data_IF_256399408511
#
_entry.id   IF_256399408511
#
_cell.length_a   1.000
_cell.length_b   1.000
_cell.length_c   1.000
_cell.angle_alpha   90.00
_cell.angle_beta   90.00
_cell.angle_gamma   90.00
#
_symmetry.space_group_name_H-M   'P 1'
#
loop_
_entity.id
_entity.type
_entity.pdbx_description
1 polymer ?
#
# COMPACT_ATOMS: atom_id res chain seq x y z
N UNK A 1 -27.76 -30.82 -2.39
CA UNK A 1 -27.84 -29.96 -1.39
C UNK A 1 -26.62 -29.94 -0.04
N UNK A 2 -25.26 -29.46 -0.07
CA UNK A 2 -24.71 -28.83 1.06
C UNK A 2 -23.40 -28.10 0.56
N UNK A 3 -24.36 -26.65 0.89
CA UNK A 3 -23.35 -25.95 0.90
C UNK A 3 -22.67 -25.68 1.76
N UNK A 4 -21.02 -25.97 1.70
CA UNK A 4 -19.72 -25.66 3.05
C UNK A 4 -19.59 -24.13 2.61
N UNK A 5 -19.73 -23.72 3.99
CA UNK A 5 -19.66 -22.13 3.69
C UNK A 5 -18.39 -21.94 4.33
N UNK A 6 -18.35 -20.91 2.91
CA UNK A 6 -16.87 -20.11 3.16
C UNK A 6 -16.48 -19.19 4.24
N UNK A 7 -15.89 -19.94 4.96
CA UNK A 7 -15.58 -18.91 6.33
C UNK A 7 -14.47 -17.45 5.54
N UNK A 8 -15.69 -16.47 5.22
CA UNK A 8 -15.10 -15.21 4.68
C UNK A 8 -14.33 -14.59 6.24
N UNK A 9 -13.06 -14.65 6.72
CA UNK A 9 -12.65 -13.88 7.30
C UNK A 9 -13.21 -12.32 7.23
N UNK A 10 -13.71 -12.11 8.45
CA UNK A 10 -13.71 -10.39 8.43
C UNK A 10 -12.40 -9.72 8.81
N UNK A 11 -11.46 -9.47 8.11
CA UNK A 11 -10.39 -8.59 8.59
C UNK A 11 -10.86 -7.69 9.47
N UNK A 12 -11.18 -7.97 10.70
CA UNK A 12 -11.61 -6.38 11.78
C UNK A 12 -11.40 -5.38 11.12
N UNK A 13 -12.45 -4.23 10.93
CA UNK A 13 -11.87 -2.99 11.20
C UNK A 13 -10.86 -2.30 12.11
N UNK A 14 -10.51 -2.85 12.63
CA UNK A 14 -9.91 -2.84 14.03
C UNK A 14 -8.09 -1.97 13.61
N UNK A 15 -8.09 -2.29 12.57
CA UNK A 15 -6.81 -1.19 12.20
C UNK A 15 -7.02 0.14 11.63
N UNK A 16 -8.46 0.52 11.45
CA UNK A 16 -9.08 1.72 11.03
C UNK A 16 -8.67 2.84 12.52
N UNK A 17 -8.67 2.28 13.83
CA UNK A 17 -8.87 3.07 14.88
C UNK A 17 -7.28 4.02 15.22
N UNK A 18 -6.51 3.56 14.20
CA UNK A 18 -5.03 4.22 14.95
C UNK A 18 -4.38 5.08 13.77
N UNK A 19 -5.09 5.49 12.33
CA UNK A 19 -5.12 6.39 11.16
C UNK A 19 -6.11 7.76 11.52
N UNK A 20 -5.81 8.84 12.87
CA UNK A 20 -6.09 10.40 13.33
C UNK A 20 -6.53 10.56 11.62
N UNK A 21 -7.78 10.84 11.92
CA UNK A 21 -8.47 11.96 10.86
C UNK A 21 -8.26 12.17 9.02
N UNK A 22 -7.17 11.44 8.94
CA UNK A 22 -6.49 11.15 7.56
C UNK A 22 -7.88 10.64 6.66
N UNK A 23 -7.77 11.32 5.60
CA UNK A 23 -8.68 11.27 4.29
C UNK A 23 -8.67 9.72 3.79
N UNK A 24 -9.81 8.92 3.13
CA UNK A 24 -9.65 7.68 2.67
C UNK A 24 -9.05 7.93 1.94
N UNK A 25 -8.78 8.71 1.26
CA UNK A 25 -7.74 8.72 -0.31
C UNK A 25 -6.48 8.78 0.36
N UNK A 26 -6.34 9.52 1.11
CA UNK A 26 -4.85 9.36 1.98
C UNK A 26 -4.12 8.07 2.56
N UNK A 27 -5.28 6.70 2.92
CA UNK A 27 -4.93 6.04 3.38
C UNK A 27 -4.46 4.64 2.05
N UNK A 28 -5.27 4.68 0.91
CA UNK A 28 -5.18 4.55 -0.41
C UNK A 28 -3.43 4.82 -0.72
N UNK A 29 -3.48 6.29 -0.50
CA UNK A 29 -2.00 6.62 -1.11
C UNK A 29 -1.30 6.67 -0.23
N UNK A 30 -0.82 6.11 0.78
CA UNK A 30 0.07 5.79 1.84
C UNK A 30 0.41 3.99 1.30
N UNK A 31 -0.38 3.36 1.57
CA UNK A 31 -0.84 1.98 0.70
C UNK A 31 0.14 1.88 -0.11
N UNK A 32 -0.51 2.26 -1.27
CA UNK A 32 0.13 2.54 -2.69
C UNK A 32 2.06 3.06 -2.81
N UNK A 33 1.88 3.94 -1.88
CA UNK A 33 3.22 4.58 -1.72
C UNK A 33 4.54 3.47 -1.23
N UNK A 34 3.49 2.81 -0.23
CA UNK A 34 4.58 1.43 0.87
C UNK A 34 4.82 0.64 0.15
N UNK A 35 3.84 0.07 -0.84
CA UNK A 35 4.18 -0.74 -1.92
C UNK A 35 5.17 -0.79 -2.50
N UNK A 36 4.98 0.51 -3.19
CA UNK A 36 5.90 0.93 -4.98
C UNK A 36 7.27 1.43 -4.10
N UNK A 37 7.52 1.11 -2.69
CA UNK A 37 8.84 1.86 -2.33
C UNK A 37 9.13 -0.11 -1.56
N UNK A 38 8.40 -0.51 -0.89
CA UNK A 38 8.63 -2.26 -0.87
C UNK A 38 9.14 -2.65 -1.70
N UNK A 39 8.82 -2.68 -3.44
CA UNK A 39 8.87 -3.23 -4.23
C UNK A 39 10.26 -3.19 -4.84
N UNK A 40 10.84 -2.21 -4.56
CA UNK A 40 12.27 -1.31 -4.83
C UNK A 40 13.85 -2.13 -3.48
N UNK A 41 12.77 -3.02 -2.76
CA UNK A 41 14.05 -3.68 -2.12
C UNK A 41 14.39 -5.37 -2.88
N UNK A 42 15.37 -5.67 -3.07
CA UNK A 42 15.52 -6.53 -3.59
C UNK A 42 15.07 -8.15 -2.89
N UNK A 43 15.01 -8.01 -1.29
CA UNK A 43 14.24 -8.89 -0.63
C UNK A 43 12.68 -8.93 -0.64
N UNK A 44 12.37 -8.02 -1.25
CA UNK A 44 11.10 -7.82 -1.40
C UNK A 44 10.18 -9.11 -1.66
N UNK A 45 8.90 -9.55 -1.01
CA UNK A 45 8.17 -10.60 -1.31
C UNK A 45 7.00 -10.48 -1.97
N UNK A 46 6.72 -11.07 -3.02
CA UNK A 46 5.99 -11.49 -4.02
C UNK A 46 4.32 -11.01 -3.53
N UNK A 47 4.29 -12.12 -2.37
CA UNK A 47 3.23 -12.70 -1.51
C UNK A 47 2.91 -11.65 -0.90
N UNK A 48 3.38 -10.48 -0.18
CA UNK A 48 3.49 -9.60 0.35
C UNK A 48 2.87 -8.02 -1.02
N UNK A 49 3.34 -8.21 -1.68
CA UNK A 49 2.46 -7.11 -2.75
C UNK A 49 1.34 -7.75 -3.56
N UNK A 50 1.13 -9.18 -3.80
CA UNK A 50 -0.24 -9.38 -4.14
C UNK A 50 -1.30 -9.46 -2.53
N UNK A 51 -0.92 -9.68 -1.60
CA UNK A 51 -1.93 -9.32 -0.39
C UNK A 51 -2.17 -7.79 -0.19
N UNK A 52 -0.88 -6.76 -0.57
CA UNK A 52 -1.39 -5.35 -0.52
C UNK A 52 -1.70 -4.46 -1.43
N UNK A 53 -2.31 -5.39 -2.77
CA UNK A 53 -3.29 -5.13 -4.06
C UNK A 53 -4.53 -5.14 -3.20
N UNK A 54 -4.64 -6.54 -2.85
CA UNK A 54 -5.49 -6.94 -2.31
C UNK A 54 -6.21 -5.66 -1.16
N UNK A 55 -6.02 -5.52 -0.35
CA UNK A 55 -5.94 -4.63 0.64
C UNK A 55 -6.28 -3.34 0.10
N UNK A 56 -5.82 -2.55 -0.88
CA UNK A 56 -6.10 -1.93 -1.17
C UNK A 56 -7.80 -1.63 -2.08
N UNK A 57 -7.59 -2.90 -2.76
CA UNK A 57 -8.72 -3.15 -3.64
C UNK A 57 -10.20 -3.26 -2.13
N UNK A 58 -10.44 -4.06 -1.57
CA UNK A 58 -10.95 -4.47 -0.55
C UNK A 58 -11.35 -3.09 0.03
N UNK A 59 -10.63 -2.08 0.50
CA UNK A 59 -10.78 -0.59 1.12
C UNK A 59 -11.52 0.08 0.71
N UNK A 60 -11.08 0.45 -1.30
CA UNK A 60 -11.67 1.06 -1.94
C UNK A 60 -13.38 0.78 -2.65
N UNK A 61 -13.63 -0.45 -1.92
CA UNK A 61 -14.81 -1.24 -2.57
C UNK A 61 -15.91 -1.19 -1.22
N UNK A 62 -15.07 -1.40 0.18
CA UNK A 62 -16.00 -1.35 1.44
C UNK A 62 -15.99 0.24 1.88
N UNK A 63 -15.81 1.37 0.91
CA UNK A 63 -15.58 2.85 1.17
C UNK A 63 -16.28 3.47 0.44
N UNK A 64 -16.26 2.79 -0.65
CA UNK A 64 -17.46 3.36 -2.08
C UNK A 64 -16.32 4.36 -2.40
N UNK A 65 -14.93 4.51 -2.85
CA UNK A 65 -14.29 4.91 -3.66
C UNK A 65 -13.81 4.49 -4.89
N UNK A 66 -14.39 5.77 -5.33
CA UNK A 66 -14.09 5.66 -7.03
C UNK A 66 -12.68 6.06 -6.95
N UNK A 67 -11.62 5.68 -8.23
CA UNK A 67 -10.60 6.25 -8.02
C UNK A 67 -10.35 6.47 -9.77
N UNK A 68 -10.52 7.49 -9.89
CA UNK A 68 -10.50 7.94 -11.63
C UNK A 68 -9.21 8.04 -12.17
N UNK A 69 -8.87 7.55 -12.99
CA UNK A 69 -7.92 7.57 -13.92
C UNK A 69 -7.17 8.73 -13.85
N UNK A 70 -7.46 10.03 -13.88
CA UNK A 70 -6.64 11.11 -13.40
C UNK A 70 -5.94 10.95 -12.08
N UNK A 71 -6.58 10.50 -11.30
CA UNK A 71 -6.52 10.40 -9.64
C UNK A 71 -5.39 9.22 -9.46
N UNK A 72 -5.64 8.36 -10.25
CA UNK A 72 -4.43 7.14 -10.08
C UNK A 72 -3.50 7.82 -10.86
N UNK A 73 -3.30 8.26 -11.71
CA UNK A 73 -2.15 8.89 -12.64
C UNK A 73 -1.41 9.63 -11.65
N UNK A 74 -2.32 10.86 -10.86
CA UNK A 74 -1.71 11.93 -10.21
C UNK A 74 -1.06 10.93 -8.94
N UNK A 75 -1.64 10.23 -8.25
CA UNK A 75 -0.79 9.62 -7.04
C UNK A 75 0.06 8.69 -7.74
N UNK A 76 0.20 8.11 -9.06
CA UNK A 76 1.23 7.05 -9.18
C UNK A 76 2.62 8.20 -9.69
N UNK A 77 1.98 9.60 -10.27
CA UNK A 77 3.49 10.12 -10.85
C UNK A 77 4.31 10.65 -9.42
N UNK A 78 3.43 10.81 -8.33
CA UNK A 78 3.72 11.85 -6.93
C UNK A 78 4.81 10.47 -6.05
N UNK A 79 4.19 9.69 -6.17
CA UNK A 79 4.90 8.37 -5.77
C UNK A 79 5.82 7.51 -6.24
N UNK A 80 6.08 7.93 -7.60
CA UNK A 80 7.53 7.70 -8.71
C UNK A 80 8.02 9.00 -8.77
N UNK A 81 7.86 10.36 -8.25
CA UNK A 81 8.55 11.42 -8.28
C UNK A 81 9.28 10.93 -6.77
N UNK A 82 8.45 10.69 -5.72
CA UNK A 82 9.15 10.64 -4.04
C UNK A 82 10.65 9.42 -4.43
N UNK A 83 10.26 8.18 -5.17
CA UNK A 83 11.21 7.64 -5.21
C UNK A 83 12.32 7.71 -6.41
N UNK A 84 11.86 8.11 -7.57
CA UNK A 84 12.91 8.58 -8.52
C UNK A 84 13.37 10.26 -7.95
N UNK A 85 13.01 10.70 -7.68
CA UNK A 85 13.25 12.25 -7.98
C UNK A 85 13.78 12.53 -9.19
N UNK A 86 14.72 13.27 -9.14
CA UNK A 86 14.83 13.78 -10.60
C UNK A 86 15.57 13.29 -11.54
N UNK A 87 15.33 13.46 -13.00
CA UNK A 87 16.12 12.96 -13.66
C UNK A 87 17.38 12.67 -13.37
N UNK A 88 18.12 11.03 -13.95
CA UNK A 88 19.26 11.02 -14.00
C UNK A 88 19.95 10.58 -12.37
N UNK A 89 19.03 10.39 -11.33
CA UNK A 89 19.43 9.48 -10.09
C UNK A 89 19.72 8.47 -10.34
N UNK A 90 20.44 8.01 -9.51
CA UNK A 90 21.13 6.52 -9.38
C UNK A 90 20.34 5.32 -9.06
N UNK A 91 20.21 4.21 -9.37
CA UNK A 91 19.66 3.39 -8.66
C UNK A 91 19.71 2.99 -7.30
N UNK A 92 21.09 3.54 -6.53
CA UNK A 92 21.10 2.99 -4.92
C UNK A 92 20.58 4.51 -4.27
N UNK A 93 20.55 5.46 -5.48
CA UNK A 93 19.46 6.56 -4.72
C UNK A 93 18.19 6.70 -4.81
N UNK A 94 17.82 5.77 -5.75
CA UNK A 94 15.97 5.26 -5.60
C UNK A 94 16.23 4.24 -4.04
N UNK A 95 16.88 3.05 -4.16
CA UNK A 95 16.68 2.57 -3.13
C UNK A 95 16.47 3.46 -1.62
N UNK A 96 17.76 4.43 -1.87
CA UNK A 96 18.02 4.93 -0.70
C UNK A 96 16.46 5.70 0.21
N UNK A 97 16.21 6.40 -1.06
CA UNK A 97 14.56 6.86 -0.77
C UNK A 97 13.86 5.93 -0.55
N UNK A 98 13.23 5.09 -1.38
CA UNK A 98 12.05 3.81 -1.36
C UNK A 98 12.46 3.21 0.55
N UNK A 99 13.69 3.13 0.99
CA UNK A 99 14.14 2.36 2.11
C UNK A 99 13.46 3.35 2.78
N UNK A 100 13.44 4.92 3.20
CA UNK A 100 13.18 5.87 4.20
C UNK A 100 11.67 5.90 3.72
N UNK A 101 11.02 5.86 2.91
CA UNK A 101 9.75 5.22 3.01
C UNK A 101 8.98 4.10 3.67
N UNK A 102 10.01 2.56 3.31
CA UNK A 102 9.43 1.98 4.18
C UNK A 102 9.70 1.74 5.62
N UNK A 103 10.86 2.59 5.97
CA UNK A 103 11.59 3.21 7.28
C UNK A 103 10.11 3.15 8.03
N UNK A 104 9.32 4.11 7.43
CA UNK A 104 8.10 4.82 7.90
C UNK A 104 7.26 4.12 8.93
N UNK A 105 6.78 4.92 9.98
CA UNK A 105 6.10 4.07 11.05
C UNK A 105 4.62 3.79 10.11
N UNK A 106 3.65 4.26 9.13
CA UNK A 106 3.03 3.84 8.28
C UNK A 106 3.24 2.44 7.90
N UNK A 107 4.12 2.43 6.91
CA UNK A 107 5.13 1.19 6.27
C UNK A 107 5.27 0.15 6.79
N UNK A 108 6.57 0.55 7.96
CA UNK A 108 6.58 -0.73 8.77
C UNK A 108 4.98 -1.41 9.67
N UNK A 109 4.47 -0.51 10.57
CA UNK A 109 3.02 -1.16 10.90
C UNK A 109 2.32 -2.09 9.94
N UNK A 110 1.91 -1.41 8.68
CA UNK A 110 1.55 -1.84 7.34
C UNK A 110 2.17 -3.32 7.24
N UNK A 111 3.34 -3.23 6.19
CA UNK A 111 4.58 -4.17 5.81
C UNK A 111 3.97 -5.65 6.80
N UNK A 112 4.26 -5.72 8.43
CA UNK A 112 4.38 -6.43 9.61
C UNK A 112 2.46 -7.12 9.36
N UNK A 113 2.01 -6.32 9.28
CA UNK A 113 -0.06 -6.47 9.51
C UNK A 113 0.12 -7.61 8.38
N UNK A 114 0.63 -7.26 7.37
CA UNK A 114 0.48 -8.38 5.94
C UNK A 114 1.46 -10.08 5.68
N UNK A 115 2.68 -9.47 6.49
CA UNK A 115 3.27 -10.87 6.66
C UNK A 115 3.06 -11.37 7.98
N UNK A 116 2.31 -10.96 9.33
CA UNK A 116 1.11 -12.14 10.26
C UNK A 116 0.20 -12.68 9.50
N UNK A 117 -0.19 -12.23 8.80
CA UNK A 117 -1.62 -12.87 8.22
C UNK A 117 -1.42 -14.49 7.68
#
# INVERSE_FOLDING_TARGET
MKGSKIFVALVSASCLSLYGSESKDDYVFQVNRCEAAYAMDDDSNAETLIKSAGVVAQYMNEHNLEDTPAEETANTEKIMSEIFGVPNSTVEVWKGRARKITESDFCKKYLSSLQSE
#
